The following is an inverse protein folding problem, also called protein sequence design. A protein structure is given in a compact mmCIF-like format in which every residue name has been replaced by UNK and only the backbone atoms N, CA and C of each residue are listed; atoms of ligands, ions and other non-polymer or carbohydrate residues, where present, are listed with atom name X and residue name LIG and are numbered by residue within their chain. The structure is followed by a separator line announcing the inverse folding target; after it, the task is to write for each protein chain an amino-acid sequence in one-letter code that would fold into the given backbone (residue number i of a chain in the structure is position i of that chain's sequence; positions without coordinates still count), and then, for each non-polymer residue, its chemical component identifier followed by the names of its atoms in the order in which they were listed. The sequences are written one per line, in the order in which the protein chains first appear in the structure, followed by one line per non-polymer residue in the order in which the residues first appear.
data_IF_437025372782
#
_entry.id   IF_437025372782
#
_cell.length_a   1.000
_cell.length_b   1.000
_cell.length_c   1.000
_cell.angle_alpha   90.00
_cell.angle_beta   90.00
_cell.angle_gamma   90.00
#
_symmetry.space_group_name_H-M   'P 1'
#
loop_
_entity.id
_entity.type
_entity.pdbx_description
1 polymer ?
#
# COMPACT_ATOMS: atom_id res chain seq x y z
N UNK A 1 -3.86 28.64 -11.27
CA UNK A 1 -4.99 27.53 -10.17
C UNK A 1 -4.89 26.50 -11.37
N UNK A 2 -4.16 25.27 -10.78
CA UNK A 2 -4.12 23.82 -11.57
C UNK A 2 -5.78 23.40 -11.53
N UNK A 3 -6.26 23.48 -12.76
CA UNK A 3 -7.60 22.83 -12.74
C UNK A 3 -7.25 21.50 -12.62
N UNK A 4 -7.40 20.47 -11.42
CA UNK A 4 -7.32 19.18 -11.49
C UNK A 4 -8.62 18.36 -11.78
N UNK A 5 -8.26 17.45 -13.21
CA UNK A 5 -9.39 16.41 -13.67
C UNK A 5 -9.80 15.62 -12.93
N UNK A 6 -10.93 15.33 -12.88
CA UNK A 6 -11.75 14.73 -12.31
C UNK A 6 -12.40 13.50 -13.39
N UNK A 7 -12.20 12.35 -13.85
CA UNK A 7 -12.58 11.49 -15.13
C UNK A 7 -13.40 10.66 -14.08
N UNK A 8 -14.76 10.21 -15.31
CA UNK A 8 -15.36 9.02 -14.18
C UNK A 8 -15.58 8.14 -14.72
N UNK A 9 -15.00 6.69 -14.33
CA UNK A 9 -14.97 5.59 -14.94
C UNK A 9 -15.75 4.55 -15.18
N UNK A 10 -15.94 4.48 -16.39
CA UNK A 10 -17.46 3.20 -17.00
C UNK A 10 -16.90 2.12 -17.08
N UNK A 11 -18.14 1.01 -17.22
CA UNK A 11 -17.92 0.32 -18.02
C UNK A 11 -19.44 -0.08 -19.02
N UNK A 12 -19.43 -0.77 -20.08
CA UNK A 12 -20.23 -1.18 -20.77
C UNK A 12 -20.57 -2.86 -20.40
N UNK A 13 -21.88 -3.00 -20.30
CA UNK A 13 -22.28 -4.27 -20.05
C UNK A 13 -21.71 -5.65 -21.62
N UNK A 14 -21.91 -4.88 -22.33
CA UNK A 14 -21.92 -5.56 -23.77
C UNK A 14 -20.44 -6.27 -24.24
N UNK A 15 -19.44 -5.37 -23.66
CA UNK A 15 -17.83 -5.29 -23.97
C UNK A 15 -17.03 -6.29 -23.14
N UNK A 16 -15.82 -6.07 -23.26
CA UNK A 16 -15.05 -6.74 -22.25
C UNK A 16 -14.53 -5.59 -21.01
N UNK A 17 -15.19 -4.52 -21.11
CA UNK A 17 -15.29 -3.99 -19.99
C UNK A 17 -15.38 -4.35 -18.63
N UNK A 18 -14.90 -3.64 -17.33
CA UNK A 18 -15.05 -4.03 -16.28
C UNK A 18 -13.69 -4.97 -15.36
N UNK A 19 -14.25 -5.66 -14.01
CA UNK A 19 -13.07 -6.03 -13.00
C UNK A 19 -13.04 -7.38 -13.74
N UNK A 20 -12.03 -7.90 -13.78
CA UNK A 20 -11.89 -9.73 -14.48
C UNK A 20 -11.11 -10.43 -13.52
N UNK A 21 -10.21 -9.82 -12.73
CA UNK A 21 -9.40 -10.05 -11.48
C UNK A 21 -9.44 -9.37 -10.25
N UNK A 22 -9.10 -9.86 -9.05
CA UNK A 22 -8.97 -9.55 -7.91
C UNK A 22 -7.70 -10.12 -7.28
N UNK A 23 -6.54 -8.89 -6.98
CA UNK A 23 -5.45 -9.14 -6.37
C UNK A 23 -5.16 -9.38 -5.37
N UNK A 24 -4.25 -10.41 -4.55
CA UNK A 24 -3.76 -9.65 -3.12
C UNK A 24 -2.69 -8.98 -3.61
N UNK A 25 -2.69 -7.62 -2.40
CA UNK A 25 -1.45 -6.66 -2.69
C UNK A 25 -0.96 -6.18 -1.37
N UNK A 26 0.33 -5.96 -1.66
CA UNK A 26 0.68 -5.92 -0.25
C UNK A 26 0.80 -4.14 0.06
N UNK A 27 0.00 -3.01 -0.84
CA UNK A 27 -0.43 -1.89 -1.28
C UNK A 27 -1.51 -1.97 -2.07
N UNK A 28 -3.10 -2.06 -1.10
CA UNK A 28 -4.10 -1.91 -2.03
C UNK A 28 -3.92 -0.67 -3.30
N UNK A 29 -4.94 -0.51 -4.25
CA UNK A 29 -4.90 0.23 -5.70
C UNK A 29 -5.27 2.11 -4.91
N UNK A 30 -6.03 2.09 -3.64
CA UNK A 30 -6.54 3.60 -3.83
C UNK A 30 -5.20 4.39 -3.52
N UNK A 31 -4.21 3.98 -3.25
CA UNK A 31 -3.02 4.78 -3.05
C UNK A 31 -1.88 4.51 -4.29
N UNK A 32 -2.08 3.69 -4.61
CA UNK A 32 -0.71 2.57 -5.59
C UNK A 32 -1.51 3.19 -6.93
N UNK A 33 -0.43 3.73 -7.98
CA UNK A 33 -0.48 4.11 -9.76
C UNK A 33 -1.09 3.01 -10.09
N UNK A 34 -2.16 2.44 -10.50
CA UNK A 34 -3.09 1.57 -11.13
C UNK A 34 -2.45 1.61 -12.51
N UNK A 35 -1.50 1.51 -13.19
CA UNK A 35 -1.30 1.52 -14.84
C UNK A 35 -1.53 0.09 -15.00
N UNK A 36 -2.86 0.08 -15.88
CA UNK A 36 -2.82 -1.04 -17.20
C UNK A 36 -2.16 -0.07 -18.49
N UNK A 37 -1.23 0.00 -18.74
CA UNK A 37 -0.27 0.68 -20.09
C UNK A 37 0.98 1.14 -19.29
N UNK A 38 1.79 -0.53 -19.22
CA UNK A 38 3.43 0.17 -19.17
C UNK A 38 3.63 0.31 -18.15
N UNK A 39 5.03 -0.31 -17.96
CA UNK A 39 5.33 -0.09 -16.56
C UNK A 39 6.46 1.35 -16.54
N UNK A 40 5.97 2.31 -16.04
CA UNK A 40 6.62 3.72 -15.63
C UNK A 40 6.22 3.55 -13.55
N UNK A 41 7.23 3.03 -13.36
CA UNK A 41 7.33 3.41 -11.67
C UNK A 41 7.75 5.06 -11.51
N UNK A 42 6.54 5.45 -11.36
CA UNK A 42 7.11 7.22 -10.52
C UNK A 42 7.06 6.44 -9.21
N UNK A 43 7.67 5.91 -8.33
CA UNK A 43 8.25 5.84 -7.26
C UNK A 43 7.85 6.93 -6.20
N UNK A 44 6.80 7.64 -5.50
CA UNK A 44 6.82 8.35 -4.58
C UNK A 44 8.11 8.55 -3.74
N UNK A 45 9.30 9.27 -3.66
CA UNK A 45 10.56 9.30 -3.29
C UNK A 45 10.72 10.34 -1.71
N UNK A 46 11.50 10.02 -1.13
CA UNK A 46 11.24 10.73 -0.08
C UNK A 46 12.47 11.00 0.47
N UNK A 47 12.85 12.24 0.77
CA UNK A 47 14.25 12.84 1.51
C UNK A 47 14.03 13.57 3.16
N UNK A 48 12.59 13.51 3.57
CA UNK A 48 12.49 14.11 4.65
C UNK A 48 12.24 13.42 5.72
N UNK A 49 13.60 12.66 6.44
CA UNK A 49 13.96 11.73 7.01
C UNK A 49 15.28 12.40 8.42
N UNK A 50 15.05 12.37 9.47
CA UNK A 50 15.93 13.21 10.46
C UNK A 50 17.32 13.34 9.94
N UNK A 51 17.84 14.18 10.04
CA UNK A 51 18.93 14.47 10.27
C UNK A 51 20.30 13.45 10.86
N UNK A 52 19.42 13.33 12.38
CA UNK A 52 20.01 12.06 12.80
C UNK A 52 19.78 10.74 12.47
N UNK A 53 19.30 10.42 11.34
CA UNK A 53 18.99 9.24 10.29
C UNK A 53 20.46 9.17 9.67
N UNK A 54 20.58 10.35 8.76
CA UNK A 54 21.62 10.55 8.13
C UNK A 54 23.34 10.27 9.10
N UNK A 55 23.04 10.54 10.28
CA UNK A 55 24.66 10.89 11.15
C UNK A 55 24.72 9.41 11.96
N UNK A 56 23.80 8.69 11.61
CA UNK A 56 23.65 7.36 11.77
C UNK A 56 24.20 6.44 10.85
N UNK A 57 23.93 7.01 9.75
CA UNK A 57 24.46 6.00 8.61
C UNK A 57 25.68 6.30 8.10
N UNK A 58 26.16 7.87 8.35
CA UNK A 58 27.65 7.77 8.10
C UNK A 58 28.20 7.57 9.24
N UNK A 59 27.95 7.69 10.39
CA UNK A 59 28.88 6.91 11.53
C UNK A 59 29.19 5.25 10.95
N UNK A 60 27.72 4.51 10.77
CA UNK A 60 28.06 3.00 10.45
C UNK A 60 29.53 3.14 9.38
N UNK A 61 29.12 4.09 8.48
CA UNK A 61 30.08 3.98 7.06
C UNK A 61 31.42 4.25 7.44
N UNK A 62 31.51 5.35 8.10
CA UNK A 62 32.80 5.66 8.66
C UNK A 62 33.69 4.59 10.00
N UNK A 63 32.81 4.29 10.48
CA UNK A 63 33.39 2.83 10.94
C UNK A 63 33.93 1.79 10.14
N UNK A 64 32.73 1.63 9.50
CA UNK A 64 33.65 0.35 8.56
C UNK A 64 34.83 0.90 7.66
N UNK A 65 34.80 1.99 7.23
CA UNK A 65 36.31 2.59 6.33
C UNK A 65 37.31 2.25 7.44
N UNK A 66 37.08 3.02 9.05
CA UNK A 66 38.23 3.10 9.93
C UNK A 66 38.96 1.79 10.16
N UNK A 67 37.80 0.79 10.45
CA UNK A 67 38.18 -0.51 11.50
C UNK A 67 37.42 -1.74 10.59
N UNK A 68 37.42 -1.80 9.57
CA UNK A 68 37.04 -2.83 8.17
C UNK A 68 37.47 -4.17 8.80
N UNK A 69 39.14 -4.05 8.93
CA UNK A 69 39.59 -5.35 8.98
C UNK A 69 39.50 -6.08 10.45
N UNK A 70 39.07 -5.32 11.32
CA UNK A 70 38.09 -5.44 12.96
C UNK A 70 36.95 -5.79 12.72
N UNK A 71 36.21 -5.93 11.99
CA UNK A 71 34.77 -5.96 11.80
C UNK A 71 34.53 -7.00 11.00
N UNK A 72 34.12 -8.26 12.35
CA UNK A 72 33.35 -9.71 11.57
C UNK A 72 32.26 -9.47 11.12
N UNK A 73 31.80 -8.68 10.86
CA UNK A 73 30.41 -8.87 10.46
C UNK A 73 29.69 -8.82 8.97
N UNK A 74 28.76 -9.61 8.78
CA UNK A 74 28.47 -9.85 7.31
C UNK A 74 27.19 -9.16 6.96
N UNK A 75 27.76 -7.58 6.90
CA UNK A 75 26.18 -6.82 6.42
C UNK A 75 26.43 -7.17 5.18
N UNK A 76 24.80 -7.08 4.54
CA UNK A 76 24.75 -7.04 3.41
C UNK A 76 24.86 -5.77 2.53
N UNK A 77 25.04 -5.88 1.38
CA UNK A 77 25.34 -4.75 0.10
C UNK A 77 23.89 -4.04 0.49
N UNK A 78 23.32 -4.43 0.71
CA UNK A 78 21.66 -3.90 0.92
C UNK A 78 21.82 -2.72 1.76
N UNK A 79 22.41 -3.13 3.20
CA UNK A 79 22.35 -2.51 4.15
C UNK A 79 23.24 -1.46 3.99
N UNK A 80 24.46 -1.59 2.80
CA UNK A 80 25.66 -0.58 2.42
C UNK A 80 25.19 0.59 1.90
N UNK A 81 24.50 -0.25 0.91
CA UNK A 81 23.40 1.10 -0.34
C UNK A 81 22.17 2.17 0.81
N UNK A 82 22.07 1.13 1.35
CA UNK A 82 21.18 1.79 2.60
C UNK A 82 21.67 3.08 3.27
N UNK A 83 22.70 3.18 3.66
CA UNK A 83 23.64 3.75 4.53
C UNK A 83 24.26 4.98 3.33
N UNK A 84 24.47 4.92 2.38
CA UNK A 84 24.47 5.74 1.72
C UNK A 84 24.08 6.67 0.89
N UNK A 85 22.61 6.05 0.73
CA UNK A 85 21.58 6.81 0.61
C UNK A 85 21.29 7.94 1.30
N UNK A 86 21.16 7.36 2.97
CA UNK A 86 20.91 8.11 3.82
C UNK A 86 21.91 9.04 4.00
N UNK A 87 22.99 8.96 4.90
CA UNK A 87 24.12 9.65 4.17
C UNK A 87 24.10 10.98 3.65
N UNK A 88 23.57 10.57 2.19
CA UNK A 88 23.86 11.69 0.96
C UNK A 88 22.64 12.37 1.09
N UNK A 89 21.57 12.03 1.52
CA UNK A 89 20.08 12.85 2.14
C UNK A 89 19.56 12.52 0.56
N UNK A 90 19.83 11.71 -0.51
CA UNK A 90 19.27 10.85 -1.27
C UNK A 90 17.66 10.32 -1.27
N UNK A 91 16.91 10.66 -2.12
CA UNK A 91 15.15 9.76 -2.33
C UNK A 91 14.91 8.75 -1.80
N UNK A 92 14.27 8.49 -1.38
CA UNK A 92 14.09 7.05 -0.55
C UNK A 92 12.46 6.47 -1.25
N UNK A 93 12.72 5.06 -1.92
CA UNK A 93 11.29 5.32 -2.63
C UNK A 93 10.47 4.15 -1.54
N UNK A 94 9.08 4.12 -1.22
CA UNK A 94 8.16 3.41 -0.49
C UNK A 94 8.41 2.32 -0.37
N UNK A 95 8.88 1.52 -1.24
CA UNK A 95 9.99 0.04 -1.04
C UNK A 95 10.26 -0.17 0.35
N UNK A 96 11.26 0.73 -0.44
CA UNK A 96 12.81 0.96 0.74
C UNK A 96 12.09 1.43 2.22
N UNK A 97 11.54 2.28 2.44
CA UNK A 97 10.98 2.74 3.53
C UNK A 97 9.96 1.27 4.52
N UNK A 98 9.19 0.82 3.99
CA UNK A 98 8.79 -0.67 3.84
C UNK A 98 10.37 -1.44 4.71
N UNK A 99 10.95 -1.86 3.79
CA UNK A 99 12.17 -2.64 4.49
C UNK A 99 12.80 -1.84 5.72
N UNK A 100 13.05 -0.23 5.81
CA UNK A 100 13.25 0.34 7.02
C UNK A 100 12.76 -0.24 7.84
N UNK A 101 11.19 -0.08 7.83
CA UNK A 101 10.16 -0.13 8.94
C UNK A 101 10.07 -1.68 9.45
N UNK A 102 10.76 -2.50 8.11
CA UNK A 102 10.49 -3.90 8.89
C UNK A 102 11.15 -3.86 9.60
N UNK A 103 12.87 -3.18 9.60
CA UNK A 103 13.68 -3.55 10.43
C UNK A 103 13.42 -3.44 12.05
N UNK A 104 12.18 -2.98 12.19
CA UNK A 104 11.96 -2.34 13.93
C UNK A 104 11.58 -3.72 14.36
N UNK A 105 11.96 -4.97 13.72
CA UNK A 105 11.79 -6.54 14.22
C UNK A 105 13.30 -6.79 15.03
N UNK A 106 13.93 -6.06 14.74
CA UNK A 106 15.83 -5.85 15.55
C UNK A 106 16.20 -4.88 16.30
N UNK A 107 14.73 -4.43 16.82
CA UNK A 107 14.83 -2.88 18.20
C UNK A 107 15.87 -3.57 19.15
N UNK A 108 16.46 -4.40 19.48
CA UNK A 108 17.47 -5.68 20.63
C UNK A 108 18.50 -4.29 20.06
N UNK A 109 18.35 -4.45 19.00
CA UNK A 109 19.89 -3.81 18.33
C UNK A 109 19.97 -2.31 18.24
N UNK A 110 19.21 -1.59 18.90
CA UNK A 110 19.18 -0.30 19.09
C UNK A 110 20.34 -0.09 19.74
N UNK A 111 20.70 -0.46 21.09
CA UNK A 111 21.67 -0.47 22.16
C UNK A 111 23.02 -1.24 21.53
N UNK A 112 24.25 -0.76 21.91
CA UNK A 112 25.49 -1.67 21.92
C UNK A 112 25.47 -2.65 23.20
N UNK A 113 25.74 -3.97 22.59
CA UNK A 113 25.57 -5.07 23.77
C UNK A 113 26.78 -5.03 24.69
N UNK A 114 26.67 -4.87 25.73
CA UNK A 114 28.10 -4.60 27.02
C UNK A 114 28.76 -5.25 26.87
N UNK A 115 29.22 -6.11 26.07
CA UNK A 115 30.40 -6.84 25.41
C UNK A 115 31.57 -5.83 24.65
N UNK A 116 30.54 -4.63 23.64
CA UNK A 116 31.19 -4.32 22.52
C UNK A 116 31.16 -2.71 23.35
N UNK A 117 31.52 -2.61 24.57
CA UNK A 117 31.01 -1.02 24.99
C UNK A 117 32.20 -0.14 24.27
N UNK A 118 33.32 -0.55 24.27
CA UNK A 118 34.96 0.20 23.85
C UNK A 118 34.97 0.17 22.61
N UNK A 119 34.32 -1.03 22.04
CA UNK A 119 34.56 -1.32 20.42
C UNK A 119 33.40 -1.51 19.52
N UNK A 120 32.52 -0.48 19.87
CA UNK A 120 30.91 -0.81 19.33
C UNK A 120 30.86 -0.64 17.62
N UNK A 121 32.05 -0.84 16.82
CA UNK A 121 31.89 -1.08 15.83
C UNK A 121 32.09 -2.67 15.36
N UNK A 122 32.08 -3.49 16.38
CA UNK A 122 32.09 -4.77 16.32
C UNK A 122 30.74 -5.41 16.73
N UNK A 123 30.00 -4.99 17.11
CA UNK A 123 28.48 -5.14 17.39
C UNK A 123 27.80 -5.12 16.37
N UNK A 124 27.93 -6.43 15.48
CA UNK A 124 27.11 -6.32 14.43
C UNK A 124 25.71 -6.54 14.20
N UNK A 125 24.82 -6.61 15.92
CA UNK A 125 23.67 -5.82 15.25
C UNK A 125 23.21 -4.23 15.56
N UNK A 126 24.36 -3.93 16.21
CA UNK A 126 23.86 -2.46 16.44
C UNK A 126 24.52 -1.83 15.46
N UNK A 127 26.11 -2.24 14.50
CA UNK A 127 26.37 -1.72 13.26
C UNK A 127 25.42 -2.00 12.35
N UNK A 128 24.25 -2.78 12.05
CA UNK A 128 23.59 -3.10 11.16
C UNK A 128 22.55 -2.00 11.24
N UNK A 129 22.20 -2.18 12.42
CA UNK A 129 21.21 -1.05 12.91
C UNK A 129 21.28 0.40 12.57
N UNK A 130 22.53 0.80 12.59
CA UNK A 130 22.92 2.18 12.30
C UNK A 130 23.39 2.66 10.48
N UNK A 131 22.90 1.31 9.71
CA UNK A 131 23.27 1.29 8.41
C UNK A 131 22.01 1.66 7.81
N UNK A 132 20.54 1.36 8.55
CA UNK A 132 19.49 1.32 8.31
C UNK A 132 18.93 2.84 8.84
N UNK A 133 19.78 3.61 9.57
CA UNK A 133 19.74 5.01 9.90
C UNK A 133 19.68 5.06 11.45
N UNK A 134 19.61 4.26 12.42
CA UNK A 134 19.42 3.73 13.29
C UNK A 134 17.78 3.80 13.79
N UNK A 135 17.93 4.48 15.39
CA UNK A 135 16.20 4.35 15.68
C UNK A 135 15.43 5.46 14.90
N UNK A 136 16.14 6.77 14.97
CA UNK A 136 15.31 7.81 14.08
C UNK A 136 15.05 7.24 12.64
N UNK A 137 15.75 6.81 11.58
CA UNK A 137 15.27 6.21 10.51
C UNK A 137 14.66 5.14 10.56
N UNK A 138 14.55 4.49 11.54
CA UNK A 138 13.75 3.46 11.46
C UNK A 138 12.22 4.04 11.97
N UNK A 139 12.31 4.81 12.84
CA UNK A 139 10.91 5.50 13.50
C UNK A 139 10.07 6.30 12.51
N UNK A 140 11.24 6.89 11.76
CA UNK A 140 10.51 7.39 10.46
C UNK A 140 10.13 6.81 9.61
N UNK A 141 10.51 5.79 9.09
CA UNK A 141 10.17 4.52 7.98
C UNK A 141 8.29 4.37 8.99
N UNK A 142 8.59 4.00 9.70
CA UNK A 142 7.45 3.47 10.55
C UNK A 142 6.71 4.33 10.62
N UNK A 143 6.49 5.72 10.84
CA UNK A 143 5.76 6.67 11.28
C UNK A 143 5.18 6.65 9.70
N UNK A 144 6.10 7.04 8.17
CA UNK A 144 5.63 7.47 7.36
C UNK A 144 4.58 5.81 6.56
N UNK A 145 5.04 4.63 6.78
CA UNK A 145 3.88 3.33 7.08
C UNK A 145 2.94 3.65 7.35
N UNK A 146 2.90 3.49 8.86
CA UNK A 146 1.82 4.27 9.50
C UNK A 146 0.65 5.16 8.81
N UNK A 147 1.37 6.47 8.49
CA UNK A 147 0.65 7.20 7.69
C UNK A 147 0.38 6.92 5.77
N UNK A 148 1.08 5.88 5.88
CA UNK A 148 0.34 5.36 4.41
C UNK A 148 -1.03 4.50 4.43
N UNK A 149 -0.38 3.73 5.61
CA UNK A 149 -1.90 2.67 6.04
C UNK A 149 -3.44 3.43 6.62
N UNK A 150 -2.93 4.40 7.05
CA UNK A 150 -4.13 5.48 7.20
C UNK A 150 -5.41 5.68 6.19
N UNK A 151 -4.55 5.39 4.89
CA UNK A 151 -5.17 5.45 3.37
C UNK A 151 -5.59 4.28 2.87
N UNK A 152 -4.98 3.45 3.31
CA UNK A 152 -5.30 1.78 2.69
C UNK A 152 -6.89 0.78 2.64
N UNK A 153 -7.41 0.37 1.72
CA UNK A 153 -8.74 -0.44 1.89
C UNK A 153 -7.71 -1.62 2.14
N UNK A 154 -7.44 -2.14 3.59
CA UNK A 154 -6.87 -2.98 4.01
C UNK A 154 -7.69 -4.26 4.43
N UNK A 155 -7.72 -5.19 3.85
CA UNK A 155 -8.47 -6.51 4.94
C UNK A 155 -7.78 -6.85 5.80
N UNK A 156 -9.13 -7.58 6.59
CA UNK A 156 -8.71 -8.44 7.96
C UNK A 156 -8.79 -9.76 7.67
N UNK A 157 -8.39 -10.13 8.66
CA UNK A 157 -8.48 -11.67 8.93
C UNK A 157 -9.61 -11.60 10.12
N UNK A 158 -10.57 -12.17 9.40
CA UNK A 158 -12.08 -12.33 9.83
C UNK A 158 -12.37 -13.54 10.45
N UNK A 159 -11.69 -14.88 9.97
CA UNK A 159 -11.76 -16.01 10.52
C UNK A 159 -10.47 -16.95 10.61
N UNK A 160 -9.43 -17.10 11.32
CA UNK A 160 -8.34 -17.85 11.18
C UNK A 160 -8.28 -19.03 10.74
N UNK A 161 -9.17 -20.03 11.31
CA UNK A 161 -9.55 -21.14 11.08
C UNK A 161 -10.16 -21.24 10.01
N UNK A 162 -10.82 -21.19 9.64
CA UNK A 162 -11.67 -20.67 7.92
C UNK A 162 -10.78 -20.28 7.06
N UNK A 163 -9.64 -19.13 7.65
CA UNK A 163 -9.10 -18.96 6.51
C UNK A 163 -9.52 -17.62 5.56
N UNK A 164 -10.23 -17.04 6.00
CA UNK A 164 -10.97 -15.97 5.77
C UNK A 164 -10.33 -14.62 6.03
N UNK A 165 -10.34 -13.82 4.62
CA UNK A 165 -10.08 -12.37 4.43
C UNK A 165 -11.01 -11.49 3.86
N UNK A 166 -11.73 -10.48 4.79
CA UNK A 166 -12.23 -9.73 3.87
C UNK A 166 -12.16 -8.08 4.21
N UNK A 167 -12.55 -7.56 3.15
CA UNK A 167 -12.56 -5.97 3.29
C UNK A 167 -13.29 -5.38 1.60
N UNK A 168 -12.98 -4.20 1.34
CA UNK A 168 -13.12 -4.00 0.25
C UNK A 168 -12.73 -3.58 -0.87
N UNK A 169 -13.46 -4.32 -2.07
CA UNK A 169 -12.74 -4.27 -3.21
C UNK A 169 -12.42 -3.22 -4.17
N UNK A 170 -14.06 -2.18 -3.28
CA UNK A 170 -14.04 -0.95 -4.25
C UNK A 170 -14.53 -0.25 -3.49
N UNK A 171 -14.44 1.18 -3.63
CA UNK A 171 -15.58 2.34 -2.81
C UNK A 171 -16.02 2.99 -3.66
N UNK A 172 -17.42 3.16 -3.85
CA UNK A 172 -17.99 4.58 -4.75
C UNK A 172 -17.86 5.82 -4.00
N UNK A 173 -17.82 6.37 -5.43
CA UNK A 173 -17.21 8.20 -5.29
C UNK A 173 -16.16 8.62 -4.69
N UNK A 174 -15.10 7.87 -4.10
CA UNK A 174 -14.09 8.08 -3.55
C UNK A 174 -13.22 8.44 -4.81
N UNK A 175 -12.55 9.61 -4.86
CA UNK A 175 -11.55 10.15 -5.63
C UNK A 175 -10.01 9.46 -6.07
N UNK A 176 -9.72 8.48 -6.70
CA UNK A 176 -8.66 7.99 -6.74
C UNK A 176 -7.45 8.60 -7.85
N UNK A 177 -6.17 9.09 -6.85
CA UNK A 177 -5.34 9.93 -7.37
C UNK A 177 -4.96 9.08 -8.67
N UNK A 178 -4.27 9.38 -10.10
CA UNK A 178 -3.49 8.65 -11.07
C UNK A 178 -2.66 10.31 -11.61
N UNK A 179 -1.63 9.78 -12.02
CA UNK A 179 -1.32 10.83 -13.52
C UNK A 179 -0.86 10.02 -15.04
N UNK A 180 -1.15 11.26 -15.60
CA UNK A 180 -0.87 11.04 -17.18
C UNK A 180 0.56 11.17 -17.60
N UNK A 181 0.47 10.44 -18.77
CA UNK A 181 2.00 10.60 -19.45
C UNK A 181 3.12 11.65 -19.63
N UNK A 182 1.76 12.99 -18.65
CA UNK A 182 2.93 14.16 -18.56
C UNK A 182 3.29 14.47 -17.48
N UNK A 183 2.53 13.30 -16.51
CA UNK A 183 2.82 13.36 -14.94
C UNK A 183 2.08 14.47 -14.11
N UNK A 184 0.87 14.62 -14.28
CA UNK A 184 -0.01 15.52 -14.67
C UNK A 184 -0.89 14.71 -13.26
N UNK A 185 -1.23 15.29 -12.29
CA UNK A 185 -2.12 14.35 -11.20
C UNK A 185 -3.58 14.81 -11.81
N UNK A 186 -4.10 13.49 -11.86
CA UNK A 186 -5.63 13.92 -12.33
C UNK A 186 -6.43 12.68 -10.94
N UNK A 187 -7.67 12.97 -10.94
CA UNK A 187 -8.65 11.95 -10.33
C UNK A 187 -9.75 11.02 -11.10
N UNK A 188 -9.84 9.53 -10.95
CA UNK A 188 -10.94 8.81 -11.15
C UNK A 188 -11.72 8.16 -10.40
N UNK A 189 -12.68 8.35 -10.49
CA UNK A 189 -13.72 7.50 -9.51
C UNK A 189 -14.69 6.57 -10.28
N UNK A 190 -15.32 6.13 -9.36
CA UNK A 190 -16.18 4.82 -9.73
C UNK A 190 -17.62 5.40 -9.09
N UNK A 191 -18.51 5.61 -9.86
CA UNK A 191 -19.96 5.79 -8.83
C UNK A 191 -20.84 4.29 -8.57
N UNK A 192 -21.43 4.28 -8.08
CA UNK A 192 -22.08 3.62 -7.34
C UNK A 192 -23.04 2.81 -8.52
N UNK A 193 -23.92 3.01 -9.44
CA UNK A 193 -24.50 2.49 -10.32
C UNK A 193 -23.23 1.65 -11.13
N UNK A 194 -21.76 2.28 -11.48
CA UNK A 194 -20.81 1.60 -12.60
C UNK A 194 -20.45 0.51 -11.56
N UNK A 195 -20.39 0.40 -10.48
CA UNK A 195 -19.74 -0.82 -9.05
C UNK A 195 -20.45 -1.88 -9.54
N UNK A 196 -22.06 -1.13 -8.74
CA UNK A 196 -23.13 -2.34 -9.31
C UNK A 196 -22.87 -3.56 -11.01
N UNK A 197 -23.09 -2.98 -11.96
CA UNK A 197 -22.48 -3.21 -13.38
C UNK A 197 -21.23 -4.13 -13.14
N UNK A 198 -20.12 -3.35 -12.75
CA UNK A 198 -18.46 -4.43 -12.77
C UNK A 198 -18.88 -5.18 -11.66
N UNK A 199 -19.93 -5.49 -10.70
CA UNK A 199 -19.92 -6.93 -9.89
C UNK A 199 -21.11 -7.67 -10.38
N UNK A 200 -21.98 -7.47 -10.78
CA UNK A 200 -22.91 -7.84 -11.98
C UNK A 200 -22.06 -8.72 -12.44
N UNK A 201 -21.39 -8.26 -13.77
CA UNK A 201 -20.52 -8.86 -14.86
C UNK A 201 -19.63 -9.68 -14.28
N UNK A 202 -18.49 -9.14 -13.24
CA UNK A 202 -17.81 -10.39 -12.37
C UNK A 202 -18.56 -11.65 -12.15
N UNK A 203 -19.55 -11.38 -11.27
CA UNK A 203 -19.94 -13.43 -11.23
C UNK A 203 -20.78 -13.68 -12.07
N UNK A 204 -21.52 -12.65 -13.23
CA UNK A 204 -21.86 -13.52 -14.15
C UNK A 204 -21.15 -14.65 -15.30
N UNK A 205 -19.58 -14.02 -15.33
CA UNK A 205 -18.86 -14.54 -15.86
C UNK A 205 -17.94 -15.13 -15.18
N UNK A 206 -18.26 -16.03 -13.80
CA UNK A 206 -17.79 -16.58 -13.01
C UNK A 206 -16.00 -16.26 -12.58
N UNK A 207 -15.89 -15.16 -12.37
CA UNK A 207 -14.61 -14.64 -11.93
C UNK A 207 -14.61 -14.32 -10.26
N UNK A 208 -14.91 -15.20 -9.80
CA UNK A 208 -14.59 -15.15 -8.42
C UNK A 208 -13.80 -15.64 -7.97
N UNK A 209 -13.15 -16.64 -8.32
CA UNK A 209 -11.96 -17.51 -8.62
C UNK A 209 -10.48 -16.75 -9.12
N UNK A 210 -10.58 -16.04 -9.91
CA UNK A 210 -9.91 -14.97 -10.77
C UNK A 210 -9.05 -14.41 -10.18
N UNK A 211 -7.89 -14.81 -8.86
CA UNK A 211 -7.37 -13.90 -8.06
C UNK A 211 -6.01 -14.39 -8.49
N UNK A 212 -4.64 -13.17 -8.75
CA UNK A 212 -3.40 -12.92 -8.52
C UNK A 212 -2.86 -12.76 -7.42
N UNK A 213 -1.46 -12.57 -7.39
CA UNK A 213 -0.63 -11.64 -6.50
C UNK A 213 0.17 -11.01 -7.15
N UNK A 214 -0.07 -9.54 -6.61
CA UNK A 214 0.75 -8.59 -6.66
C UNK A 214 0.36 -7.82 -7.84
N UNK A 215 -0.67 -8.31 -9.14
CA UNK A 215 -0.92 -7.54 -10.23
C UNK A 215 -0.08 -8.03 -11.07
N UNK A 216 0.77 -9.41 -10.94
CA UNK A 216 1.14 -10.33 -11.92
C UNK A 216 0.17 -11.70 -12.46
N UNK A 217 0.36 -11.68 -13.34
CA UNK A 217 -0.73 -12.44 -14.29
C UNK A 217 0.07 -13.67 -14.75
N UNK A 218 0.99 -14.04 -14.17
CA UNK A 218 1.81 -15.35 -14.27
C UNK A 218 1.84 -15.91 -12.69
N UNK A 219 1.08 -15.03 -11.85
CA UNK A 219 1.45 -15.28 -9.82
C UNK A 219 -0.16 -15.99 -10.02
N UNK A 220 -0.84 -16.63 -10.71
CA UNK A 220 -2.38 -17.24 -10.19
C UNK A 220 -1.98 -17.40 -8.71
N UNK A 221 -2.95 -16.69 -7.82
CA UNK A 221 -3.58 -17.06 -6.20
C UNK A 221 -4.07 -18.36 -6.36
N UNK A 222 -3.93 -19.73 -6.98
CA UNK A 222 -4.97 -21.39 -6.63
C UNK A 222 -5.17 -21.32 -5.53
N UNK A 223 -6.54 -21.82 -5.11
CA UNK A 223 -7.03 -22.00 -3.82
C UNK A 223 -7.20 -20.88 -3.10
N UNK A 224 -7.45 -19.00 -3.43
CA UNK A 224 -8.27 -17.90 -3.48
C UNK A 224 -8.86 -17.64 -4.33
N UNK A 225 -9.94 -17.73 -3.39
CA UNK A 225 -11.78 -16.95 -4.22
C UNK A 225 -12.67 -16.31 -3.72
N UNK A 226 -13.63 -15.64 -3.99
CA UNK A 226 -14.19 -15.13 -3.28
C UNK A 226 -15.52 -15.70 -3.43
N UNK A 227 -15.70 -15.88 -1.38
CA UNK A 227 -17.07 -16.80 -0.99
C UNK A 227 -18.13 -15.69 -0.48
N UNK A 228 -17.90 -14.30 -0.43
CA UNK A 228 -19.03 -13.40 0.25
C UNK A 228 -18.77 -12.49 -0.57
N UNK A 229 -19.71 -11.35 -1.00
CA UNK A 229 -20.00 -10.21 -1.54
C UNK A 229 -21.24 -9.59 -1.58
N UNK A 230 -21.13 -8.23 -1.39
CA UNK A 230 -22.19 -7.48 -0.96
C UNK A 230 -21.97 -6.18 -1.26
N UNK A 231 -22.93 -5.13 -1.88
CA UNK A 231 -23.23 -3.96 -2.47
C UNK A 231 -23.61 -3.15 -1.24
N UNK A 232 -22.97 -2.51 -0.27
CA UNK A 232 -23.36 -1.19 0.62
C UNK A 232 -24.97 -1.00 0.21
N UNK A 233 -25.68 -0.36 0.84
CA UNK A 233 -26.93 -0.27 0.38
C UNK A 233 -28.18 0.15 1.50
N UNK A 234 -27.58 1.03 2.44
CA UNK A 234 -28.44 2.02 3.51
C UNK A 234 -30.01 1.84 3.79
N UNK A 235 -30.57 2.09 2.35
CA UNK A 235 -31.69 1.91 2.55
C UNK A 235 -32.42 0.34 2.44
N UNK A 236 -31.83 -0.26 2.48
CA UNK A 236 -31.99 -2.08 2.30
C UNK A 236 -31.41 -2.57 3.65
N UNK A 237 -30.69 -1.55 4.29
CA UNK A 237 -29.91 -2.28 6.05
C UNK A 237 -28.43 -2.83 5.33
N UNK A 238 -28.45 -2.94 4.46
CA UNK A 238 -27.05 -3.93 3.77
C UNK A 238 -25.61 -2.67 4.25
N UNK A 239 -25.38 -3.16 5.27
CA UNK A 239 -23.48 -2.74 5.59
C UNK A 239 -22.54 -3.80 5.46
N UNK A 240 -21.03 -3.11 5.49
CA UNK A 240 -20.51 -4.02 6.42
C UNK A 240 -20.31 -4.45 7.60
N UNK A 241 -19.63 -5.49 8.27
CA UNK A 241 -19.71 -5.89 9.64
C UNK A 241 -18.91 -4.96 9.77
N UNK A 242 -19.58 -4.70 11.43
CA UNK A 242 -18.82 -3.58 12.19
C UNK A 242 -17.39 -2.96 12.35
N UNK A 243 -16.42 -4.34 12.54
CA UNK A 243 -15.11 -4.11 12.57
C UNK A 243 -14.52 -3.20 11.27
N UNK A 244 -15.52 -3.05 10.47
CA UNK A 244 -14.85 -2.18 8.93
C UNK A 244 -15.35 -0.87 8.53
N UNK A 245 -14.91 0.47 8.26
CA UNK A 245 -14.84 1.15 8.56
C UNK A 245 -16.70 1.32 7.73
N UNK A 246 -17.06 2.76 7.64
CA UNK A 246 -18.04 3.42 7.01
C UNK A 246 -17.80 3.53 5.38
N UNK A 247 -19.19 2.81 4.34
CA UNK A 247 -18.28 3.49 2.83
C UNK A 247 -19.25 3.71 2.34
N UNK A 248 -19.33 4.58 1.73
CA UNK A 248 -20.59 4.99 0.93
C UNK A 248 -21.50 4.05 0.03
N UNK A 249 -22.79 4.11 0.08
CA UNK A 249 -23.43 3.23 -1.14
C UNK A 249 -23.23 3.36 -1.91
N UNK A 250 -23.63 1.49 -2.45
CA UNK A 250 -22.81 1.20 -3.64
C UNK A 250 -21.17 0.95 -3.54
N UNK A 251 -20.46 1.02 -2.37
CA UNK A 251 -19.04 0.42 -2.51
C UNK A 251 -19.32 -1.47 -2.47
N UNK A 252 -18.14 -1.82 -2.65
CA UNK A 252 -18.07 -3.25 -3.04
C UNK A 252 -17.58 -3.94 -2.03
N UNK A 253 -17.75 -4.33 -1.07
CA UNK A 253 -17.43 -5.58 0.30
C UNK A 253 -17.40 -6.85 -0.19
N UNK A 254 -16.51 -7.98 0.26
CA UNK A 254 -16.45 -9.18 0.62
C UNK A 254 -15.27 -9.55 1.07
N UNK A 255 -15.19 -10.95 1.42
CA UNK A 255 -14.63 -11.84 1.81
C UNK A 255 -14.28 -12.81 0.58
N UNK A 256 -12.50 -13.31 1.07
CA UNK A 256 -12.21 -14.36 -0.06
C UNK A 256 -11.73 -15.60 1.03
N UNK A 257 -11.79 -16.87 0.74
CA UNK A 257 -11.36 -17.72 1.27
C UNK A 257 -10.01 -18.15 0.58
N UNK A 258 -8.86 -18.73 1.59
CA UNK A 258 -7.25 -18.99 1.43
C UNK A 258 -7.12 -20.10 1.67
N UNK A 259 -7.22 -20.82 0.87
CA UNK A 259 -6.84 -22.61 1.19
C UNK A 259 -5.52 -22.60 0.79
N UNK A 260 -4.60 -22.00 -0.07
CA UNK A 260 -3.35 -22.21 -0.18
C UNK A 260 -2.52 -21.90 0.93
N UNK A 261 -1.95 -22.92 1.37
CA UNK A 261 -0.79 -22.32 2.79
C UNK A 261 -0.09 -21.58 2.84
N UNK A 262 1.05 -21.42 1.57
CA UNK A 262 1.90 -20.04 1.20
C UNK A 262 1.42 -18.85 1.59
N UNK A 263 0.43 -18.68 0.60
CA UNK A 263 -0.44 -17.52 0.28
C UNK A 263 -1.04 -17.40 1.91
N UNK A 264 -1.30 -18.17 2.75
CA UNK A 264 -2.41 -17.58 4.18
C UNK A 264 -1.10 -17.32 4.69
N UNK A 265 0.02 -17.98 5.14
CA UNK A 265 1.28 -17.65 5.76
C UNK A 265 1.64 -16.12 5.21
N UNK A 266 1.48 -16.32 4.13
CA UNK A 266 2.08 -14.21 3.39
C UNK A 266 1.03 -13.17 3.73
N UNK A 267 -0.27 -13.95 4.23
CA UNK A 267 -1.64 -13.19 4.58
C UNK A 267 -0.86 -12.95 6.20
N UNK A 268 -0.51 -13.73 6.84
CA UNK A 268 -0.75 -13.75 8.12
C UNK A 268 0.94 -13.16 8.79
N UNK A 269 1.72 -12.90 7.73
CA UNK A 269 3.03 -12.34 7.86
C UNK A 269 2.80 -10.90 7.40
N UNK A 270 1.84 -10.26 7.17
CA UNK A 270 1.33 -9.00 6.54
C UNK A 270 1.92 -8.85 5.38
N UNK A 271 2.44 -9.65 4.53
CA UNK A 271 2.63 -9.69 3.05
C UNK A 271 2.04 -9.17 2.24
N UNK A 272 0.47 -9.94 2.30
CA UNK A 272 -0.23 -9.08 2.09
C UNK A 272 -1.49 -8.50 2.59
N UNK A 273 -1.73 -7.38 1.97
CA UNK A 273 -2.66 -6.92 3.71
C UNK A 273 -3.93 -5.76 2.73
N UNK A 274 -4.25 -5.92 1.51
CA UNK A 274 -5.24 -5.93 1.09
C UNK A 274 -5.57 -6.35 -0.47
N UNK A 275 -6.95 -5.46 -1.04
CA UNK A 275 -7.37 -5.92 -2.38
C UNK A 275 -7.55 -4.86 -3.70
N UNK A 276 -7.23 -5.59 -4.65
CA UNK A 276 -6.66 -4.68 -5.85
C UNK A 276 -7.40 -4.96 -6.74
N UNK A 277 -8.67 -4.59 -7.52
CA UNK A 277 -9.30 -5.32 -8.70
C UNK A 277 -8.46 -4.51 -9.87
N UNK A 278 -8.90 -5.69 -11.34
CA UNK A 278 -7.80 -5.38 -12.40
C UNK A 278 -9.02 -5.58 -13.23
N UNK A 279 -9.14 -4.51 -14.27
CA UNK A 279 -10.11 -4.58 -15.48
C UNK A 279 -9.74 -3.90 -15.94
N UNK A 280 -10.78 -3.12 -17.49
CA UNK A 280 -10.84 -2.55 -18.53
C UNK A 280 -11.49 -1.79 -18.51
N UNK A 281 -11.55 -0.22 -18.61
CA UNK A 281 -12.64 0.68 -18.15
C UNK A 281 -12.67 1.77 -19.19
N UNK A 282 -13.97 1.82 -19.78
CA UNK A 282 -14.37 3.53 -20.37
C UNK A 282 -13.66 4.63 -19.78
N UNK A 283 -13.72 5.89 -20.34
CA UNK A 283 -13.71 7.31 -19.43
C UNK A 283 -15.01 7.96 -20.32
N UNK A 284 -15.63 8.24 -18.92
CA UNK A 284 -16.68 9.31 -19.52
C UNK A 284 -16.23 10.75 -19.78
N UNK A 285 -16.55 11.53 -20.69
CA UNK A 285 -16.21 12.60 -21.04
C UNK A 285 -15.78 13.87 -19.95
N UNK A 286 -15.04 13.94 -20.00
CA UNK A 286 -14.41 15.44 -18.55
C UNK A 286 -15.90 16.00 -17.91
N UNK A 287 -16.12 15.16 -16.90
CA UNK A 287 -17.12 16.59 -16.03
C UNK A 287 -16.08 17.57 -15.51
N UNK A 288 -15.80 18.77 -16.18
CA UNK A 288 -15.35 19.87 -14.87
C UNK A 288 -16.06 20.33 -13.89
N UNK A 289 -15.76 19.73 -12.84
CA UNK A 289 -16.48 20.51 -11.74
C UNK A 289 -15.80 21.74 -11.20
N UNK A 290 -16.59 22.05 -11.21
CA UNK A 290 -16.34 24.19 -10.34
C UNK A 290 -15.29 23.31 -9.19
N UNK A 291 -14.28 24.18 -9.17
CA UNK A 291 -12.96 23.85 -8.44
C UNK A 291 -13.81 24.10 -6.63
N UNK A 292 -14.60 24.79 -6.68
CA UNK A 292 -15.59 24.65 -5.40
C UNK A 292 -15.88 23.86 -4.66
N UNK A 293 -16.33 23.07 -5.44
CA UNK A 293 -17.15 21.58 -5.74
C UNK A 293 -15.22 20.55 -5.13
N UNK A 294 -14.25 21.01 -5.59
CA UNK A 294 -13.33 19.88 -5.14
C UNK A 294 -12.84 20.17 -3.90
N UNK A 295 -12.79 21.55 -3.80
CA UNK A 295 -12.54 22.29 -2.65
C UNK A 295 -13.72 21.77 -1.44
N UNK A 296 -14.85 21.28 -1.50
CA UNK A 296 -15.96 21.13 -0.71
C UNK A 296 -15.45 19.81 -0.30
N UNK A 297 -15.15 18.79 -1.52
CA UNK A 297 -14.57 17.16 -1.29
C UNK A 297 -13.67 17.25 -0.10
N UNK A 298 -12.76 18.09 -0.33
CA UNK A 298 -11.45 18.33 0.36
C UNK A 298 -11.71 18.51 1.60
N UNK A 299 -12.49 19.98 1.94
CA UNK A 299 -12.91 20.03 3.16
C UNK A 299 -13.82 18.95 3.92
N UNK A 300 -14.73 18.40 3.32
CA UNK A 300 -15.37 17.40 3.97
C UNK A 300 -14.22 16.33 4.35
N UNK A 301 -13.25 16.04 3.48
CA UNK A 301 -12.27 14.95 3.46
C UNK A 301 -11.12 15.10 5.00
N UNK A 302 -11.11 16.91 4.66
CA UNK A 302 -10.02 17.42 6.45
C UNK A 302 -11.22 17.11 7.43
N UNK A 303 -12.10 17.91 7.44
CA UNK A 303 -13.33 17.75 8.72
C UNK A 303 -13.55 16.23 8.73
N UNK A 304 -13.39 15.37 8.07
CA UNK A 304 -13.42 13.58 8.14
C UNK A 304 -12.22 13.17 9.64
N UNK A 305 -11.04 14.09 8.44
CA UNK A 305 -9.56 13.64 9.26
C UNK A 305 -9.98 14.49 10.68
N UNK A 306 -10.42 15.56 11.33
CA UNK A 306 -10.02 16.30 12.46
C UNK A 306 -11.18 15.84 13.35
N UNK A 307 -11.91 15.22 13.00
CA UNK A 307 -13.05 14.51 14.16
C UNK A 307 -12.71 12.72 14.52
N UNK A 308 -12.00 12.39 13.44
CA UNK A 308 -11.27 10.88 14.23
C UNK A 308 -9.96 10.88 14.29
N UNK A 309 -9.43 12.36 14.45
CA UNK A 309 -8.26 12.16 15.14
C UNK A 309 -7.89 13.63 16.33
#
# INVERSE_FOLDING_TARGET
MENTELLELIIDEEDDSGVSMIALVDSPAIESEWMAFKKHQFEDTFNDYPESASNNAAKALRWIEEHGEEINCNYTRVGLKRANQLKNKEKISWETIGRMASFLRHKDNAEVNSEYKDTPWKDCGYLAWLLWGGTSGINWAVSKMQKKDRYRQEFKIQDEEKRIVSGYFMKADLPIIRLNDKNEKYYVVFRRDTIEKIVNKFFKNGFNANVNLMHDNNLQAKGVYVIESLIIDSKRGIKAPDNFEDAPDGSWWGSMRVENDEIWQMVQEGTFRGFSVEGMFGQAKTIKYPTRLINKIREVVKKYKERHY
#
